data_IF_551635276686
#
_entry.id   IF_551635276686
#
_cell.length_a   1.000
_cell.length_b   1.000
_cell.length_c   1.000
_cell.angle_alpha   90.00
_cell.angle_beta   90.00
_cell.angle_gamma   90.00
#
_symmetry.space_group_name_H-M   'P 1'
#
loop_
_entity.id
_entity.type
_entity.pdbx_description
1 polymer ?
#
# COMPACT_ATOMS: atom_id res chain seq x y z
N UNK A 1 16.80 -2.42 19.87
CA UNK A 1 16.72 -1.59 20.08
C UNK A 1 15.30 -1.31 20.74
N UNK A 2 14.91 -0.05 21.46
CA UNK A 2 13.83 -0.22 21.88
C UNK A 2 13.30 0.96 21.01
N UNK A 3 11.77 1.20 20.46
CA UNK A 3 11.33 2.39 20.34
C UNK A 3 11.41 2.23 18.66
N UNK A 4 10.84 3.54 18.05
CA UNK A 4 10.54 3.71 16.22
C UNK A 4 11.24 4.46 15.49
N UNK A 5 12.11 3.95 14.73
CA UNK A 5 13.05 4.21 13.74
C UNK A 5 12.56 3.98 12.44
N UNK A 6 13.14 5.50 11.42
CA UNK A 6 12.67 4.99 10.38
C UNK A 6 13.88 5.16 9.49
N UNK A 7 14.77 3.77 8.63
CA UNK A 7 15.76 3.85 7.89
C UNK A 7 15.62 3.97 6.57
N UNK A 8 16.27 5.37 6.38
CA UNK A 8 16.30 5.43 4.73
C UNK A 8 17.44 5.24 3.99
N UNK A 9 17.82 4.74 3.32
CA UNK A 9 18.95 3.94 2.80
C UNK A 9 18.61 3.32 1.29
N UNK A 10 19.67 2.82 0.40
CA UNK A 10 19.21 2.06 -0.58
C UNK A 10 19.76 0.38 -0.07
N UNK A 11 19.08 -0.62 -1.08
CA UNK A 11 19.77 -1.84 -1.09
C UNK A 11 20.12 -2.19 -2.54
N UNK A 12 21.05 -2.87 -3.40
CA UNK A 12 20.99 -2.97 -4.45
C UNK A 12 21.32 -2.16 -5.78
N UNK A 13 21.16 -0.95 -4.82
CA UNK A 13 21.11 0.47 -5.80
C UNK A 13 19.68 0.67 -6.03
N UNK A 14 18.63 0.34 -5.52
CA UNK A 14 17.19 1.09 -5.41
C UNK A 14 17.28 1.55 -4.25
N UNK A 15 16.38 2.79 -4.32
CA UNK A 15 16.24 3.44 -2.91
C UNK A 15 15.56 2.82 -2.13
N UNK A 16 15.41 2.78 -0.74
CA UNK A 16 14.40 1.89 -0.29
C UNK A 16 14.24 2.78 1.39
N UNK A 17 13.35 2.31 1.83
CA UNK A 17 12.91 2.84 3.53
C UNK A 17 12.31 1.66 4.44
N UNK A 18 13.00 1.52 5.73
CA UNK A 18 12.59 0.57 6.30
C UNK A 18 11.78 1.47 7.89
N UNK A 19 11.11 0.62 8.20
CA UNK A 19 10.49 0.75 9.24
C UNK A 19 10.70 -0.16 10.91
N UNK A 20 11.53 0.60 11.88
CA UNK A 20 12.18 -0.52 12.78
C UNK A 20 11.25 -0.67 13.97
N UNK A 21 10.79 -1.54 14.49
CA UNK A 21 10.10 -0.81 15.72
C UNK A 21 10.40 -2.28 16.56
N UNK A 22 11.09 -1.81 17.91
CA UNK A 22 11.74 -2.40 18.81
C UNK A 22 12.31 -3.51 18.19
N UNK A 23 13.06 -3.49 17.35
CA UNK A 23 14.23 -4.41 16.48
C UNK A 23 13.47 -4.94 15.48
N UNK A 24 12.48 -5.02 15.32
CA UNK A 24 11.43 -5.75 14.48
C UNK A 24 10.99 -5.19 13.40
N UNK A 25 11.69 -5.26 11.87
CA UNK A 25 10.95 -5.27 10.64
C UNK A 25 9.20 -4.79 10.88
N UNK A 26 9.31 -3.57 10.41
CA UNK A 26 7.56 -3.59 10.55
C UNK A 26 7.19 -3.35 9.09
N UNK A 27 7.49 -2.49 8.64
CA UNK A 27 7.28 -1.98 6.95
C UNK A 27 8.82 -2.16 6.68
N UNK A 28 8.38 -2.06 5.01
CA UNK A 28 10.27 -1.92 4.34
C UNK A 28 9.21 -1.40 2.76
N UNK A 29 9.83 -0.24 2.54
CA UNK A 29 9.48 0.52 1.45
C UNK A 29 10.51 0.44 0.14
N UNK A 30 10.30 -0.19 -1.44
CA UNK A 30 11.32 -0.57 -2.11
C UNK A 30 10.51 -0.45 -3.11
N UNK A 31 10.89 0.52 -4.45
CA UNK A 31 10.58 0.58 -5.78
C UNK A 31 11.98 -0.55 -6.68
N UNK A 32 11.15 -0.97 -8.02
CA UNK A 32 12.17 -1.57 -8.89
C UNK A 32 12.21 -0.46 -10.01
N UNK A 33 12.23 -1.15 -11.35
CA UNK A 33 12.11 -0.57 -12.29
C UNK A 33 10.25 -0.50 -12.97
N UNK A 34 9.77 -0.78 -11.80
CA UNK A 34 8.58 -0.89 -12.63
C UNK A 34 7.65 0.88 -12.18
N UNK A 35 6.57 1.29 -12.41
CA UNK A 35 6.30 2.70 -11.93
C UNK A 35 5.58 2.06 -11.25
N UNK A 36 5.47 3.33 -10.22
CA UNK A 36 5.21 3.68 -9.40
C UNK A 36 3.64 3.92 -8.97
N UNK A 37 2.90 3.53 -8.25
CA UNK A 37 1.73 3.57 -8.30
C UNK A 37 1.66 5.42 -7.28
N UNK A 38 0.52 5.85 -8.30
CA UNK A 38 0.47 7.25 -8.05
C UNK A 38 1.09 8.32 -9.51
N UNK A 39 2.02 7.11 -10.43
CA UNK A 39 2.72 8.38 -11.56
C UNK A 39 1.14 8.12 -12.41
N UNK A 40 1.05 9.27 -13.08
CA UNK A 40 0.11 9.70 -14.12
C UNK A 40 1.00 9.85 -15.72
N UNK A 41 0.09 9.15 -16.22
CA UNK A 41 0.31 9.36 -17.87
C UNK A 41 -1.43 10.31 -18.55
N UNK A 42 -0.30 10.80 -19.51
CA UNK A 42 -1.33 11.25 -20.86
C UNK A 42 -0.93 9.91 -21.76
N UNK A 43 -1.91 8.82 -21.53
CA UNK A 43 -2.08 7.81 -22.19
C UNK A 43 -2.63 7.50 -23.85
N UNK A 44 -2.72 6.73 -24.84
CA UNK A 44 -3.44 6.55 -25.97
C UNK A 44 -4.26 5.83 -25.80
N UNK A 45 -5.42 5.55 -26.00
CA UNK A 45 -6.61 4.59 -26.13
C UNK A 45 -5.97 3.72 -27.09
N UNK A 46 -5.90 1.92 -27.17
CA UNK A 46 -4.92 1.42 -28.03
C UNK A 46 -6.34 0.57 -28.95
N UNK A 47 -6.63 -0.58 -28.00
CA UNK A 47 -7.80 -1.54 -28.35
C UNK A 47 -8.77 -1.97 -27.60
N UNK A 48 -10.04 -1.82 -27.51
CA UNK A 48 -11.11 -2.43 -26.27
C UNK A 48 -10.75 -3.63 -26.52
N UNK A 49 -11.39 -4.61 -25.00
CA UNK A 49 -10.72 -6.09 -25.03
C UNK A 49 -12.59 -6.05 -24.86
N UNK A 50 -13.10 -6.87 -26.04
CA UNK A 50 -14.34 -7.47 -26.50
C UNK A 50 -14.91 -8.53 -24.96
N UNK A 51 -16.12 -8.00 -24.75
CA UNK A 51 -16.86 -8.95 -23.77
C UNK A 51 -16.29 -8.14 -22.75
N UNK A 52 -15.69 -7.05 -22.29
CA UNK A 52 -15.24 -6.87 -20.61
C UNK A 52 -15.72 -5.52 -20.40
N UNK A 53 -15.99 -4.83 -21.06
CA UNK A 53 -16.21 -3.58 -20.75
C UNK A 53 -14.34 -2.56 -20.50
N UNK A 54 -13.63 -3.30 -21.07
CA UNK A 54 -12.08 -2.79 -20.84
C UNK A 54 -11.02 -2.10 -21.60
N UNK A 55 -10.58 -1.69 -21.67
CA UNK A 55 -9.21 -0.54 -22.98
C UNK A 55 -8.05 -1.18 -22.43
N UNK A 56 -6.89 -1.29 -23.22
CA UNK A 56 -5.39 -1.74 -23.03
C UNK A 56 -5.12 -0.21 -24.04
N UNK A 57 -4.18 0.48 -23.06
CA UNK A 57 -3.48 2.02 -23.74
C UNK A 57 -1.98 1.58 -23.72
N UNK A 58 -1.57 2.77 -25.01
CA UNK A 58 -0.48 3.38 -24.45
C UNK A 58 0.28 4.23 -24.05
N UNK A 59 1.40 3.74 -22.93
CA UNK A 59 2.13 4.51 -22.44
C UNK A 59 3.61 4.19 -22.43
N UNK A 60 4.57 5.75 -22.12
CA UNK A 60 5.57 5.88 -21.63
C UNK A 60 6.24 4.18 -21.71
N UNK A 61 6.04 3.64 -20.37
CA UNK A 61 6.38 2.63 -19.28
C UNK A 61 5.57 1.48 -19.88
N UNK A 62 5.14 1.09 -21.21
CA UNK A 62 4.51 0.31 -22.33
C UNK A 62 2.89 -0.08 -22.03
N UNK A 63 2.33 -0.93 -21.99
CA UNK A 63 1.03 -1.20 -22.16
C UNK A 63 0.30 -1.24 -21.00
N UNK A 64 -0.76 -0.36 -20.83
CA UNK A 64 -1.43 0.18 -19.72
C UNK A 64 -2.98 -0.82 -19.82
N UNK A 65 -3.59 -1.25 -18.63
CA UNK A 65 -5.27 -1.98 -18.57
C UNK A 65 -5.79 -1.34 -17.70
N UNK A 66 -6.86 -0.31 -18.33
CA UNK A 66 -8.08 0.53 -17.98
C UNK A 66 -8.98 -0.11 -17.81
N UNK A 67 -10.04 -0.61 -16.75
CA UNK A 67 -11.57 -1.38 -16.44
C UNK A 67 -12.46 -0.01 -16.49
N UNK A 68 -13.44 -0.80 -16.91
CA UNK A 68 -15.07 -0.71 -17.08
C UNK A 68 -14.98 1.05 -17.88
N UNK A 69 -14.79 1.00 -18.76
CA UNK A 69 -14.70 1.52 -20.12
C UNK A 69 -15.98 1.81 -20.87
N UNK A 70 -16.68 2.75 -20.94
CA UNK A 70 -17.71 2.90 -21.61
C UNK A 70 -17.68 4.48 -22.59
N UNK A 71 -17.49 4.37 -23.92
CA UNK A 71 -17.59 4.86 -24.95
C UNK A 71 -16.23 5.80 -25.63
N UNK A 72 -15.28 4.74 -25.40
CA UNK A 72 -13.78 5.38 -25.41
C UNK A 72 -13.83 4.74 -27.07
N UNK A 73 -13.25 5.84 -28.27
CA UNK A 73 -12.64 5.59 -29.36
C UNK A 73 -11.20 5.32 -29.19
N UNK A 74 -10.50 3.88 -29.79
CA UNK A 74 -9.40 3.59 -30.25
C UNK A 74 -8.26 5.13 -30.67
N UNK A 75 -7.47 5.37 -30.44
CA UNK A 75 -6.32 6.84 -30.42
C UNK A 75 -6.70 7.84 -29.57
N UNK A 76 -7.63 7.65 -28.75
CA UNK A 76 -8.27 8.81 -27.80
C UNK A 76 -7.20 9.14 -26.85
N UNK A 77 -6.93 10.17 -26.42
CA UNK A 77 -6.13 10.50 -25.39
C UNK A 77 -6.47 10.84 -24.20
N UNK A 78 -5.74 10.41 -23.13
CA UNK A 78 -6.56 10.25 -21.56
C UNK A 78 -5.81 10.19 -20.64
N UNK A 79 -5.91 11.33 -19.44
CA UNK A 79 -5.17 10.93 -18.30
C UNK A 79 -5.67 9.60 -17.75
N UNK A 80 -4.32 8.96 -16.88
CA UNK A 80 -4.66 8.20 -16.60
C UNK A 80 -3.47 7.66 -14.93
N UNK A 81 -4.15 7.28 -14.16
CA UNK A 81 -3.07 6.95 -13.05
C UNK A 81 -2.76 5.38 -12.64
N UNK A 82 -1.46 5.36 -12.62
CA UNK A 82 -0.76 3.78 -11.85
C UNK A 82 -1.64 3.39 -10.81
N UNK A 83 -2.66 2.05 -10.19
CA UNK A 83 -2.98 2.07 -9.28
C UNK A 83 -2.50 0.52 -8.71
N UNK A 84 -1.62 0.24 -9.06
CA UNK A 84 -0.96 -1.09 -8.31
C UNK A 84 0.51 -1.55 -9.82
N UNK A 85 1.13 -2.22 -9.01
CA UNK A 85 2.02 -3.37 -9.94
C UNK A 85 1.42 -4.35 -10.52
N UNK A 86 2.12 -4.60 -11.77
CA UNK A 86 1.46 -5.37 -12.65
C UNK A 86 2.51 -6.88 -12.36
N UNK A 87 1.93 -7.55 -12.84
CA UNK A 87 2.57 -9.33 -12.55
C UNK A 87 3.12 -9.19 -13.85
N UNK A 88 4.92 -10.20 -14.03
CA UNK A 88 5.30 -10.12 -15.14
C UNK A 88 4.38 -10.79 -16.45
N UNK A 89 4.68 -9.87 -17.25
CA UNK A 89 3.70 -9.71 -18.41
C UNK A 89 2.66 -9.41 -18.72
N UNK A 90 2.02 -8.86 -17.55
CA UNK A 90 0.77 -7.93 -18.04
C UNK A 90 0.96 -7.12 -17.72
N UNK A 91 0.23 -6.23 -18.18
CA UNK A 91 -0.37 -4.76 -18.85
C UNK A 91 -0.43 -4.05 -17.03
N UNK A 92 0.18 -2.78 -17.17
CA UNK A 92 -0.05 -2.11 -16.00
C UNK A 92 -1.51 -1.70 -15.45
N UNK A 93 -1.65 -1.46 -14.34
CA UNK A 93 -3.23 -1.28 -13.93
C UNK A 93 -3.58 -0.05 -13.43
N UNK A 94 -4.23 0.60 -14.57
CA UNK A 94 -4.48 1.93 -14.19
C UNK A 94 -6.05 2.64 -13.82
N UNK A 95 -5.91 3.68 -13.93
CA UNK A 95 -7.77 4.48 -13.45
C UNK A 95 -7.65 5.41 -14.35
N UNK A 96 -8.99 6.34 -14.74
CA UNK A 96 -8.94 7.58 -14.95
C UNK A 96 -9.32 8.66 -13.56
N UNK A 97 -10.11 8.72 -12.57
CA UNK A 97 -9.73 8.73 -11.21
C UNK A 97 -9.00 8.96 -10.51
N UNK A 98 -8.57 10.28 -10.88
CA UNK A 98 -6.89 10.80 -10.76
C UNK A 98 -7.04 11.28 -9.03
N UNK A 99 -5.95 10.93 -8.22
CA UNK A 99 -6.25 11.45 -6.66
C UNK A 99 -4.35 11.96 -6.87
N UNK A 100 -4.26 12.90 -6.06
CA UNK A 100 -3.38 13.58 -5.60
C UNK A 100 -2.67 13.65 -3.80
N UNK A 101 -2.12 13.07 -3.75
CA UNK A 101 -1.92 12.34 -2.22
C UNK A 101 -0.25 12.83 -1.33
N UNK A 102 -0.83 13.93 -0.82
CA UNK A 102 0.77 14.29 0.39
C UNK A 102 0.77 13.64 1.69
N UNK A 103 1.10 14.17 2.42
CA UNK A 103 0.71 13.72 3.73
C UNK A 103 -0.11 14.03 4.44
N UNK A 104 -0.35 15.60 4.18
CA UNK A 104 -1.40 16.10 4.91
C UNK A 104 -2.96 15.73 3.77
N UNK A 105 -3.00 16.06 2.48
CA UNK A 105 -3.85 16.31 2.01
C UNK A 105 -4.08 14.71 0.60
N UNK A 106 -5.34 15.09 0.17
CA UNK A 106 -5.52 14.45 -1.01
C UNK A 106 -6.79 15.25 -1.59
N UNK A 107 -5.63 15.52 -2.57
CA UNK A 107 -6.76 16.54 -3.24
C UNK A 107 -7.60 15.30 -4.53
N UNK A 108 -9.24 15.85 -5.08
CA UNK A 108 -9.67 15.27 -5.95
C UNK A 108 -11.02 15.61 -6.88
N UNK A 109 -10.07 15.75 -8.25
CA UNK A 109 -10.60 16.37 -8.94
C UNK A 109 -12.48 16.08 -9.18
N UNK A 110 -12.48 14.97 -9.33
CA UNK A 110 -14.00 14.53 -10.29
C UNK A 110 -14.57 14.21 -9.04
N UNK A 111 -14.27 14.47 -7.72
CA UNK A 111 -15.14 14.60 -6.58
C UNK A 111 -15.09 15.72 -5.61
N UNK A 112 -16.23 16.80 -5.59
CA UNK A 112 -15.80 18.17 -4.90
C UNK A 112 -16.37 17.47 -3.59
N UNK A 113 -15.97 18.53 -2.76
CA UNK A 113 -16.11 18.56 -1.27
C UNK A 113 -14.80 18.34 -0.38
N UNK A 114 -15.18 19.08 0.65
CA UNK A 114 -14.06 19.17 1.49
C UNK A 114 -14.74 17.93 2.68
N UNK A 115 -13.72 16.98 3.11
CA UNK A 115 -13.53 16.04 3.93
C UNK A 115 -12.82 15.62 4.76
N UNK A 116 -12.94 15.60 6.03
CA UNK A 116 -11.66 15.48 7.26
C UNK A 116 -11.28 14.00 8.00
N UNK A 117 -10.36 13.37 7.67
CA UNK A 117 -10.62 12.09 8.43
C UNK A 117 -11.16 11.87 9.95
N UNK A 118 -11.59 10.53 9.75
CA UNK A 118 -13.18 10.41 11.11
C UNK A 118 -11.58 10.09 12.44
N UNK A 119 -10.18 10.08 12.16
CA UNK A 119 -9.68 9.74 13.10
C UNK A 119 -9.48 10.76 14.28
N UNK A 120 -9.79 11.97 13.35
CA UNK A 120 -9.99 13.72 14.04
C UNK A 120 -11.24 13.92 14.63
N UNK A 121 -11.19 13.86 15.47
CA UNK A 121 -12.56 14.31 16.65
C UNK A 121 -12.75 15.24 17.39
N UNK A 122 -11.40 15.97 17.60
CA UNK A 122 -10.89 17.09 18.20
C UNK A 122 -12.26 18.43 17.47
N UNK A 123 -13.13 19.04 17.74
CA UNK A 123 -13.60 19.95 16.88
C UNK A 123 -13.36 21.19 16.74
N UNK A 124 -12.34 21.74 18.04
CA UNK A 124 -11.59 22.54 17.57
C UNK A 124 -10.83 22.33 16.18
N UNK A 125 -9.93 21.66 16.89
CA UNK A 125 -8.94 21.40 15.43
C UNK A 125 -9.89 21.05 14.07
N UNK A 126 -11.04 20.73 13.77
CA UNK A 126 -11.84 20.47 12.73
C UNK A 126 -12.01 21.90 12.12
N UNK A 127 -12.82 22.55 12.78
CA UNK A 127 -12.60 24.27 12.56
C UNK A 127 -11.66 24.68 12.14
N UNK A 128 -10.13 24.72 12.88
CA UNK A 128 -8.71 25.01 12.28
C UNK A 128 -8.61 24.46 11.16
N UNK A 129 -8.55 23.32 10.72
CA UNK A 129 -8.35 22.73 9.82
C UNK A 129 -9.16 22.94 8.49
N UNK A 130 -10.65 23.54 8.47
CA UNK A 130 -11.45 23.51 7.67
C UNK A 130 -11.03 24.91 7.36
N UNK A 131 -11.12 25.70 8.37
CA UNK A 131 -10.25 27.50 7.32
C UNK A 131 -9.26 27.45 6.73
N UNK A 132 -7.89 26.57 6.92
CA UNK A 132 -6.56 26.19 6.29
C UNK A 132 -7.49 26.29 4.94
N UNK A 133 -8.12 24.83 4.74
CA UNK A 133 -8.62 23.72 3.84
C UNK A 133 -9.45 25.08 2.78
N UNK A 134 -10.23 25.67 3.22
CA UNK A 134 -11.01 26.72 2.30
C UNK A 134 -10.59 27.83 1.66
N UNK A 135 -9.47 28.75 2.68
CA UNK A 135 -8.18 29.02 2.09
C UNK A 135 -7.29 28.92 1.08
N UNK A 136 -6.67 27.95 1.19
CA UNK A 136 -5.73 27.18 0.79
C UNK A 136 -6.45 26.26 -0.81
N UNK A 137 -7.34 26.22 -0.54
CA UNK A 137 -8.51 25.87 -1.78
C UNK A 137 -9.25 26.85 -2.81
N UNK A 138 -8.79 28.10 -2.18
CA UNK A 138 -9.61 29.23 -2.87
C UNK A 138 -9.42 29.44 -4.20
N UNK A 139 -10.74 29.22 -5.26
CA UNK A 139 -10.87 29.70 -6.06
C UNK A 139 -10.56 27.90 -7.18
N UNK A 140 -10.34 27.10 -6.68
CA UNK A 140 -10.96 25.92 -7.56
C UNK A 140 -11.90 24.50 -6.86
N UNK A 141 -12.70 24.24 -7.62
CA UNK A 141 -13.61 23.36 -8.05
C UNK A 141 -13.61 22.28 -7.25
N UNK A 142 -12.08 21.34 -6.97
CA UNK A 142 -11.49 20.38 -6.98
C UNK A 142 -12.02 19.65 -5.37
N UNK A 143 -12.39 18.45 -4.96
CA UNK A 143 -12.65 17.95 -3.79
C UNK A 143 -11.24 17.95 -2.81
N UNK A 144 -11.47 17.86 -1.92
CA UNK A 144 -9.86 17.69 -0.49
C UNK A 144 -10.29 16.97 0.60
N UNK A 145 -9.52 16.17 0.85
CA UNK A 145 -9.43 14.97 1.82
C UNK A 145 -8.62 15.58 3.18
N UNK A 146 -8.29 16.07 4.25
CA UNK A 146 -7.34 16.15 4.75
C UNK A 146 -7.39 15.03 5.53
N UNK A 147 -5.87 14.42 5.89
CA UNK A 147 -5.37 12.95 5.98
C UNK A 147 -5.64 12.99 7.97
N UNK A 148 -5.14 12.61 8.68
CA UNK A 148 -4.62 12.36 9.73
C UNK A 148 -3.57 12.45 10.48
N UNK A 149 -2.69 12.89 9.07
CA UNK A 149 -1.56 13.51 9.88
C UNK A 149 -1.60 15.02 9.81
N UNK A 150 -2.60 15.60 9.74
CA UNK A 150 -2.86 17.26 10.13
C UNK A 150 -3.10 17.21 11.41
N UNK A 151 -3.40 16.30 12.07
CA UNK A 151 -3.85 16.54 13.27
C UNK A 151 -2.46 17.22 14.41
N UNK A 152 -2.77 18.36 14.88
CA UNK A 152 -1.68 18.96 15.52
C UNK A 152 -0.63 19.39 14.76
N UNK A 153 -0.65 19.79 13.32
CA UNK A 153 0.26 19.65 12.37
C UNK A 153 -0.23 21.27 12.33
N UNK A 154 1.53 21.80 11.98
CA UNK A 154 1.44 23.83 11.49
C UNK A 154 0.48 23.91 10.69
N UNK A 155 -0.81 24.92 10.38
CA UNK A 155 -1.71 25.22 9.49
C UNK A 155 -0.46 26.13 8.65
N UNK A 156 0.32 26.81 8.37
CA UNK A 156 1.14 27.13 7.43
C UNK A 156 1.27 25.95 6.58
N UNK A 157 2.12 25.08 7.21
CA UNK A 157 3.17 23.94 6.79
C UNK A 157 1.48 22.52 6.16
N UNK A 158 0.36 22.87 6.28
CA UNK A 158 -0.71 22.05 6.08
C UNK A 158 -1.38 22.48 4.74
N UNK A 159 -1.53 24.04 4.79
CA UNK A 159 -1.75 25.08 3.48
C UNK A 159 -0.70 24.80 2.26
N UNK A 160 0.60 24.80 2.55
CA UNK A 160 1.02 24.88 1.24
C UNK A 160 1.09 23.42 0.86
N UNK A 161 1.19 22.46 1.60
CA UNK A 161 0.76 20.84 1.08
C UNK A 161 -0.29 20.74 0.25
N UNK A 162 -1.37 21.12 1.30
CA UNK A 162 -3.18 21.30 -0.23
C UNK A 162 -2.47 22.15 -1.31
N UNK A 163 -1.75 23.39 -1.03
CA UNK A 163 -1.32 24.19 -2.34
C UNK A 163 -0.98 23.49 -3.45
N UNK A 164 0.54 22.86 -2.88
CA UNK A 164 1.18 22.36 -3.65
C UNK A 164 0.18 20.94 -4.77
N UNK A 165 -0.75 20.31 -3.97
CA UNK A 165 -1.22 19.48 -3.98
C UNK A 165 -1.97 19.50 -5.82
N UNK A 166 -3.26 20.80 -5.12
CA UNK A 166 -3.94 21.69 -5.87
C UNK A 166 -3.20 21.91 -7.53
N UNK A 167 -1.92 22.27 -7.33
CA UNK A 167 -1.22 23.15 -8.38
C UNK A 167 -0.83 21.91 -9.26
N UNK A 168 -0.47 20.72 -8.74
CA UNK A 168 0.37 19.55 -9.34
C UNK A 168 -1.01 18.99 -10.05
N UNK A 169 -2.46 19.34 -9.44
CA UNK A 169 -3.58 18.87 -10.04
C UNK A 169 -3.95 19.53 -11.22
N UNK A 170 -4.00 20.72 -11.27
CA UNK A 170 -3.92 21.95 -12.24
C UNK A 170 -2.85 21.39 -13.23
N UNK A 171 -1.56 21.31 -13.11
CA UNK A 171 -0.83 21.57 -13.86
C UNK A 171 -1.39 20.05 -14.87
N UNK A 172 -1.91 19.01 -14.19
CA UNK A 172 -1.82 17.66 -15.38
C UNK A 172 -3.16 17.68 -15.59
N UNK A 173 -4.18 17.72 -15.32
CA UNK A 173 -5.66 17.85 -15.58
C UNK A 173 -5.73 19.24 -16.90
N UNK A 174 -4.64 20.79 -16.56
CA UNK A 174 -4.90 20.91 -17.88
C UNK A 174 -3.77 21.06 -18.80
N UNK A 175 -3.44 19.42 -18.81
CA UNK A 175 -2.53 19.39 -20.27
C UNK A 175 -2.70 19.19 -21.02
N UNK A 176 -2.36 19.24 -22.58
CA UNK A 176 -2.95 19.43 -23.57
C UNK A 176 -1.79 18.87 -24.71
N UNK A 177 -0.98 18.19 -24.47
CA UNK A 177 0.07 17.42 -25.11
C UNK A 177 -0.96 16.45 -26.13
N UNK A 178 -0.01 16.22 -26.89
CA UNK A 178 -0.94 15.02 -28.17
C UNK A 178 -0.38 13.68 -27.95
N UNK A 179 0.57 13.67 -27.50
CA UNK A 179 1.69 12.04 -27.26
C UNK A 179 1.81 11.27 -26.33
N UNK A 180 1.78 10.27 -26.20
CA UNK A 180 1.73 9.35 -24.84
C UNK A 180 3.32 9.84 -23.66
N UNK A 181 2.89 10.51 -22.86
CA UNK A 181 4.06 11.54 -21.38
C UNK A 181 3.54 10.82 -20.30
N UNK A 182 4.79 11.03 -19.60
CA UNK A 182 4.38 11.07 -17.83
C UNK A 182 4.25 11.94 -17.46
N UNK A 183 3.36 12.47 -17.08
CA UNK A 183 3.14 14.17 -15.95
C UNK A 183 3.57 13.64 -15.32
N UNK A 184 3.43 13.06 -14.12
CA UNK A 184 3.80 13.35 -12.68
C UNK A 184 4.44 11.58 -12.14
N UNK A 185 5.31 11.73 -11.72
CA UNK A 185 6.04 10.41 -11.45
C UNK A 185 5.58 10.16 -9.53
N UNK A 186 5.10 8.70 -9.57
CA UNK A 186 4.59 8.27 -8.22
C UNK A 186 5.90 8.36 -6.82
N UNK A 187 5.16 8.98 -5.74
CA UNK A 187 6.06 8.81 -4.84
C UNK A 187 7.28 7.60 -4.62
N UNK A 188 8.48 8.19 -4.62
CA UNK A 188 9.39 7.18 -3.91
C UNK A 188 9.37 6.65 -2.64
N UNK A 189 10.12 5.57 -2.36
CA UNK A 189 10.31 5.03 -0.93
C UNK A 189 10.57 6.28 0.38
N UNK A 190 10.87 6.89 -0.31
CA UNK A 190 11.71 7.93 0.80
C UNK A 190 10.46 8.70 1.39
N UNK A 191 9.59 9.37 0.23
CA UNK A 191 8.63 10.22 0.32
C UNK A 191 7.54 9.47 0.64
N UNK A 192 7.48 7.99 0.43
CA UNK A 192 6.21 7.41 0.83
C UNK A 192 6.41 6.69 2.46
N UNK A 193 7.84 6.83 2.90
CA UNK A 193 7.83 6.65 3.86
C UNK A 193 7.11 7.75 5.14
N UNK A 194 7.82 8.82 4.59
CA UNK A 194 7.51 10.15 5.23
C UNK A 194 5.85 10.42 5.58
N UNK A 195 5.38 10.19 3.90
CA UNK A 195 4.09 10.49 3.66
C UNK A 195 3.15 9.55 4.40
N UNK A 196 3.44 8.24 5.15
CA UNK A 196 2.68 7.69 5.85
C UNK A 196 2.92 6.99 6.80
N UNK A 197 4.23 6.90 7.37
CA UNK A 197 4.61 6.20 8.72
C UNK A 197 4.29 7.92 9.67
N UNK A 198 3.29 8.11 10.37
CA UNK A 198 3.06 9.50 10.69
C UNK A 198 3.32 8.83 12.09
N UNK A 199 3.29 8.21 13.06
CA UNK A 199 3.67 8.14 14.22
C UNK A 199 4.97 8.48 14.63
N UNK A 200 5.58 9.32 15.49
CA UNK A 200 6.90 9.59 16.25
C UNK A 200 7.61 8.90 15.85
N UNK A 201 9.05 8.92 15.25
CA UNK A 201 10.11 8.12 15.07
C UNK A 201 11.64 8.63 15.08
N UNK A 202 12.49 8.38 15.14
CA UNK A 202 14.04 8.45 15.15
C UNK A 202 14.12 8.13 13.86
N UNK A 203 14.59 9.37 12.95
CA UNK A 203 14.90 8.82 11.14
C UNK A 203 16.34 8.82 11.45
N UNK A 204 17.21 7.81 10.83
CA UNK A 204 18.30 7.56 10.09
C UNK A 204 18.59 7.78 8.31
N UNK A 205 19.58 8.25 8.05
CA UNK A 205 19.84 8.67 6.74
C UNK A 205 21.22 8.66 6.14
N UNK A 206 21.81 7.57 7.21
CA UNK A 206 23.57 7.67 7.20
C UNK A 206 23.38 6.71 6.43
N UNK A 207 24.18 6.16 5.38
CA UNK A 207 24.64 5.49 4.03
C UNK A 207 24.99 4.21 5.15
N UNK A 208 24.14 3.06 4.90
CA UNK A 208 24.78 1.69 5.87
C UNK A 208 23.70 1.89 6.74
N UNK A 209 22.68 2.48 6.92
CA UNK A 209 21.63 2.15 8.01
C UNK A 209 21.03 1.09 8.37
N UNK A 210 21.02 0.19 7.20
CA UNK A 210 20.22 -0.74 6.92
C UNK A 210 20.97 -1.98 7.53
N UNK A 211 22.82 -2.07 7.30
CA UNK A 211 23.36 -3.07 8.41
C UNK A 211 23.29 -2.55 9.79
N UNK A 212 23.45 -1.11 10.11
CA UNK A 212 23.39 -1.14 11.56
C UNK A 212 22.16 -1.29 12.56
N UNK A 213 21.22 -1.09 11.76
CA UNK A 213 19.45 -1.07 12.38
C UNK A 213 19.31 -2.63 12.51
N UNK A 214 19.82 -3.61 11.78
CA UNK A 214 19.47 -4.76 11.14
C UNK A 214 18.71 -5.31 10.19
N UNK A 215 18.29 -4.34 9.37
CA UNK A 215 17.17 -4.41 8.61
C UNK A 215 17.83 -5.66 7.65
N UNK A 216 18.86 -5.64 6.80
CA UNK A 216 19.49 -6.61 6.33
C UNK A 216 19.41 -7.78 6.72
N UNK A 217 19.35 -8.53 7.92
CA UNK A 217 19.05 -9.95 8.34
C UNK A 217 17.59 -9.77 8.74
N UNK A 218 16.57 -8.90 8.50
CA UNK A 218 15.49 -8.83 8.29
C UNK A 218 14.77 -9.29 6.81
N UNK A 219 15.55 -8.35 6.30
CA UNK A 219 15.42 -9.18 4.22
C UNK A 219 15.86 -9.90 4.17
N UNK A 220 16.91 -10.46 4.46
CA UNK A 220 17.10 -12.24 4.44
C UNK A 220 16.25 -12.85 5.07
N UNK A 221 16.14 -12.98 5.83
CA UNK A 221 14.71 -13.97 6.97
C UNK A 221 13.04 -13.55 6.07
N UNK A 222 12.89 -12.30 5.72
CA UNK A 222 11.61 -12.07 4.38
C UNK A 222 11.57 -12.92 3.53
N UNK A 223 13.13 -12.95 2.55
CA UNK A 223 13.25 -13.77 1.06
C UNK A 223 13.18 -14.78 1.29
N UNK A 224 13.47 -15.76 2.71
CA UNK A 224 12.80 -16.93 3.42
C UNK A 224 11.23 -16.95 3.37
N UNK A 225 10.99 -18.40 3.25
CA UNK A 225 9.06 -18.76 3.30
C UNK A 225 8.97 -18.78 5.03
N UNK A 226 10.15 -19.22 5.62
CA UNK A 226 9.89 -19.23 7.10
C UNK A 226 10.00 -18.02 8.09
N UNK A 227 9.03 -18.04 8.53
CA UNK A 227 8.45 -16.70 9.70
C UNK A 227 8.45 -16.93 10.85
N UNK A 228 8.83 -16.68 12.29
CA UNK A 228 8.93 -16.96 13.36
C UNK A 228 7.57 -16.82 14.05
N UNK A 229 6.94 -17.06 14.99
CA UNK A 229 5.97 -17.07 15.50
C UNK A 229 6.41 -16.93 16.81
N UNK A 230 5.88 -15.56 18.38
CA UNK A 230 5.57 -15.85 19.72
C UNK A 230 5.59 -17.70 19.90
N UNK A 231 5.96 -18.11 21.00
CA UNK A 231 5.76 -19.00 21.32
C UNK A 231 7.10 -20.62 20.56
N UNK A 232 7.15 -20.22 19.20
CA UNK A 232 8.26 -21.53 19.24
C UNK A 232 7.59 -21.88 18.28
N UNK A 233 6.67 -21.20 17.42
CA UNK A 233 5.49 -21.73 16.58
C UNK A 233 6.35 -20.89 14.99
N UNK A 234 5.58 -21.51 13.81
CA UNK A 234 5.99 -20.71 12.99
C UNK A 234 5.73 -20.47 11.67
N UNK A 235 5.23 -19.69 10.66
CA UNK A 235 4.70 -19.15 9.57
C UNK A 235 5.33 -19.76 8.66
N UNK A 236 4.73 -20.51 7.33
CA UNK A 236 5.45 -20.77 5.76
C UNK A 236 4.63 -20.05 5.28
N UNK A 237 4.96 -19.03 4.37
CA UNK A 237 4.35 -18.11 3.35
C UNK A 237 5.10 -18.18 2.16
N UNK A 238 4.59 -18.81 1.15
CA UNK A 238 4.73 -19.61 0.24
C UNK A 238 4.10 -19.07 -1.05
N UNK A 239 4.84 -18.08 -2.02
CA UNK A 239 4.04 -17.45 -3.01
C UNK A 239 3.70 -18.66 -4.30
N UNK A 240 2.95 -18.60 -4.48
CA UNK A 240 2.87 -19.56 -6.05
C UNK A 240 2.87 -18.90 -6.99
N UNK A 241 2.53 -19.82 -8.31
CA UNK A 241 2.26 -19.19 -9.62
C UNK A 241 0.65 -18.12 -9.67
N UNK A 242 -0.26 -18.50 -8.92
CA UNK A 242 -1.67 -18.35 -8.75
C UNK A 242 -1.83 -18.05 -7.84
N UNK A 243 -1.55 -18.56 -6.34
CA UNK A 243 -1.82 -17.26 -4.89
C UNK A 243 -0.77 -18.09 -3.97
N UNK A 244 -0.63 -16.74 -3.10
CA UNK A 244 0.17 -17.34 -1.66
C UNK A 244 -0.47 -18.05 -0.66
N UNK A 245 0.13 -19.30 -0.45
CA UNK A 245 -0.18 -20.08 0.73
C UNK A 245 0.51 -19.80 2.22
N UNK A 246 0.02 -20.02 2.64
CA UNK A 246 0.29 -19.62 4.61
C UNK A 246 0.08 -20.93 5.21
N UNK A 247 1.06 -21.67 5.86
CA UNK A 247 0.82 -22.90 6.36
C UNK A 247 1.25 -22.39 8.52
N UNK A 248 0.59 -22.60 9.04
CA UNK A 248 0.85 -22.25 10.63
C UNK A 248 1.15 -23.53 11.18
N UNK A 249 2.16 -23.47 11.61
CA UNK A 249 3.04 -24.43 12.74
C UNK A 249 3.43 -23.96 13.82
N UNK A 250 3.21 -25.05 14.69
CA UNK A 250 2.91 -25.48 15.95
C UNK A 250 4.13 -25.41 16.77
N UNK A 251 5.15 -25.41 16.20
CA UNK A 251 6.58 -26.21 16.83
C UNK A 251 6.48 -27.84 17.15
N UNK A 252 6.80 -27.81 18.34
CA UNK A 252 6.68 -28.88 19.08
C UNK A 252 5.48 -29.35 20.15
N UNK A 253 4.97 -28.46 20.83
CA UNK A 253 3.84 -28.83 21.03
C UNK A 253 2.33 -28.92 19.78
N UNK A 254 1.89 -29.48 19.98
CA UNK A 254 0.94 -30.38 19.00
C UNK A 254 -0.87 -30.36 19.85
N UNK A 255 -1.09 -29.65 20.86
CA UNK A 255 -2.29 -29.26 21.48
C UNK A 255 -2.72 -28.67 20.83
N UNK A 256 -4.31 -28.64 20.70
CA UNK A 256 -5.43 -27.47 20.56
C UNK A 256 -5.08 -26.61 20.73
N UNK A 257 -4.58 -26.36 22.32
CA UNK A 257 -4.55 -24.78 23.02
C UNK A 257 -3.04 -23.97 22.37
N UNK A 258 -1.93 -24.96 21.99
CA UNK A 258 -0.65 -24.17 20.99
C UNK A 258 -1.28 -24.09 19.71
N UNK A 259 -2.38 -24.70 19.15
CA UNK A 259 -2.96 -24.29 17.74
C UNK A 259 -3.45 -23.18 17.78
N UNK A 260 -4.05 -23.28 18.72
CA UNK A 260 -5.21 -21.42 18.86
C UNK A 260 -4.32 -20.47 19.14
N UNK A 261 -3.03 -20.71 19.60
CA UNK A 261 -2.27 -19.70 20.00
C UNK A 261 -1.31 -19.39 18.99
N UNK A 262 -1.00 -20.13 18.39
CA UNK A 262 0.14 -20.06 16.89
C UNK A 262 -0.98 -19.43 16.33
N UNK A 263 -2.21 -19.56 15.89
CA UNK A 263 -3.46 -18.90 14.93
C UNK A 263 -3.69 -17.34 15.87
N UNK A 264 -3.39 -17.63 16.78
CA UNK A 264 -3.61 -16.03 17.26
C UNK A 264 -2.67 -15.09 16.91
N UNK A 265 -1.42 -15.66 17.32
CA UNK A 265 -0.14 -14.99 16.87
C UNK A 265 -0.41 -15.03 15.43
N UNK A 266 -0.26 -15.67 14.44
CA UNK A 266 -0.25 -15.72 13.27
C UNK A 266 -1.31 -14.63 12.58
N UNK A 267 -2.61 -14.36 13.51
CA UNK A 267 -3.41 -13.60 13.16
C UNK A 267 -3.24 -12.33 13.43
N UNK A 268 -2.72 -12.12 13.93
CA UNK A 268 -1.14 -10.28 14.63
C UNK A 268 -0.47 -9.89 13.31
N UNK A 269 0.46 -10.86 13.76
CA UNK A 269 2.07 -10.76 12.64
C UNK A 269 2.05 -10.95 10.45
N UNK A 270 0.84 -11.84 10.70
CA UNK A 270 0.26 -12.19 9.35
C UNK A 270 0.22 -10.48 8.45
N UNK A 271 -0.29 -9.61 8.68
CA UNK A 271 -0.49 -8.29 7.66
C UNK A 271 1.04 -7.90 7.48
N UNK A 272 2.08 -7.84 8.47
CA UNK A 272 3.26 -7.14 8.54
C UNK A 272 4.20 -7.85 7.70
N UNK A 273 4.47 -9.62 7.78
CA UNK A 273 4.52 -10.65 7.30
C UNK A 273 4.52 -10.52 5.70
N UNK A 274 3.27 -10.05 5.24
CA UNK A 274 3.00 -10.08 3.98
C UNK A 274 3.37 -8.55 3.36
N UNK A 275 3.03 -7.61 4.16
CA UNK A 275 3.65 -6.38 3.82
C UNK A 275 4.97 -6.42 3.87
N UNK A 276 5.55 -6.63 4.69
CA UNK A 276 7.38 -6.26 4.19
C UNK A 276 7.76 -7.30 3.19
N UNK A 277 6.88 -8.77 2.62
CA UNK A 277 7.68 -8.99 1.38
C UNK A 277 6.82 -8.66 0.28
N UNK A 278 5.84 -7.78 0.12
CA UNK A 278 5.00 -7.22 -1.23
C UNK A 278 4.53 -8.05 -1.24
N UNK A 279 3.74 -9.12 -0.35
CA UNK A 279 3.06 -10.19 -0.93
C UNK A 279 1.63 -9.58 -0.97
N UNK A 280 0.72 -9.60 -1.70
CA UNK A 280 -0.55 -9.76 -2.20
C UNK A 280 -1.72 -10.83 -3.04
N UNK A 281 -2.57 -10.62 -3.78
CA UNK A 281 -3.32 -10.91 -4.62
C UNK A 281 -3.75 -12.51 -3.87
N UNK A 282 -4.45 -13.32 -4.27
CA UNK A 282 -4.96 -14.14 -3.63
C UNK A 282 -4.35 -15.12 -2.29
N UNK A 283 -4.83 -15.26 -1.44
CA UNK A 283 -4.13 -15.64 -0.11
C UNK A 283 -5.03 -16.67 0.67
N UNK A 284 -4.30 -17.68 0.40
CA UNK A 284 -5.10 -19.20 1.39
C UNK A 284 -3.87 -19.35 2.25
N UNK A 285 -5.13 -19.33 4.28
CA UNK A 285 -4.24 -19.76 5.18
C UNK A 285 -4.49 -21.11 5.44
N UNK A 286 -3.91 -21.90 5.56
CA UNK A 286 -3.76 -23.22 6.65
C UNK A 286 -3.29 -23.22 7.73
N UNK A 287 -4.38 -23.29 8.72
CA UNK A 287 -4.40 -23.19 10.13
C UNK A 287 -4.25 -24.05 10.86
N UNK A 288 -3.17 -24.07 12.04
CA UNK A 288 -2.87 -24.94 12.79
C UNK A 288 -4.30 -25.43 13.12
N UNK A 289 -4.70 -27.02 14.22
CA UNK A 289 -5.96 -27.41 13.91
C UNK A 289 -6.44 -26.97 15.07
N UNK A 290 -7.70 -26.34 14.82
CA UNK A 290 -8.71 -25.87 15.80
C UNK A 290 -9.86 -25.79 15.72
N UNK A 291 -10.66 -25.82 16.96
CA UNK A 291 -12.21 -26.27 17.24
C UNK A 291 -13.07 -25.35 16.23
N UNK A 292 -13.99 -25.43 15.62
CA UNK A 292 -14.87 -24.53 14.72
C UNK A 292 -15.11 -23.64 15.88
N UNK A 293 -15.83 -23.72 17.02
CA UNK A 293 -15.54 -22.56 17.86
C UNK A 293 -14.87 -21.26 18.38
N UNK A 294 -13.57 -21.21 18.03
CA UNK A 294 -12.76 -20.35 18.00
C UNK A 294 -12.41 -20.10 16.67
N UNK A 295 -12.86 -20.35 15.94
CA UNK A 295 -12.37 -19.82 14.32
C UNK A 295 -13.35 -18.08 14.38
N UNK A 296 -14.29 -17.74 15.19
CA UNK A 296 -14.77 -15.94 15.09
C UNK A 296 -13.86 -15.70 15.90
N UNK A 297 -13.27 -16.48 16.69
CA UNK A 297 -12.24 -15.12 17.98
C UNK A 297 -10.61 -15.28 16.68
N UNK A 298 -10.39 -16.11 15.87
CA UNK A 298 -9.71 -15.58 14.69
C UNK A 298 -10.09 -14.60 13.70
N UNK A 299 -11.03 -14.75 13.33
CA UNK A 299 -11.60 -13.87 12.61
C UNK A 299 -11.69 -12.53 13.01
N UNK A 300 -12.23 -12.34 13.95
CA UNK A 300 -12.32 -10.85 14.73
C UNK A 300 -10.59 -10.69 15.05
N UNK A 301 -9.93 -11.04 15.48
CA UNK A 301 -8.56 -11.26 15.35
C UNK A 301 -7.85 -9.97 14.51
N UNK A 302 -7.81 -11.31 13.46
CA UNK A 302 -7.24 -11.10 11.72
C UNK A 302 -7.56 -9.64 11.17
N UNK A 303 -9.42 -9.46 11.13
CA UNK A 303 -9.63 -8.51 10.40
C UNK A 303 -9.21 -7.35 11.55
N UNK A 304 -9.06 -7.34 13.00
CA UNK A 304 -8.46 -6.32 13.95
C UNK A 304 -7.20 -5.83 13.28
N UNK A 305 -6.18 -6.56 13.08
CA UNK A 305 -4.64 -6.88 12.54
C UNK A 305 -4.49 -5.98 11.28
N UNK A 306 -5.64 -6.72 10.22
CA UNK A 306 -5.38 -6.13 8.66
C UNK A 306 -6.00 -5.08 8.73
N UNK A 307 -7.34 -4.51 9.48
CA UNK A 307 -7.67 -3.02 9.51
C UNK A 307 -6.59 -1.45 9.60
N UNK A 308 -5.26 -2.00 10.68
CA UNK A 308 -4.73 -1.10 10.67
C UNK A 308 -3.53 -1.37 9.78
N UNK A 309 -3.84 -2.31 9.16
CA UNK A 309 -2.53 -2.56 7.29
C UNK A 309 -3.17 -1.10 6.67
N UNK A 310 -2.01 -1.34 5.97
CA UNK A 310 -2.18 -0.21 4.91
C UNK A 310 -2.39 -0.70 3.38
N UNK A 311 -2.47 -2.04 3.11
CA UNK A 311 -2.87 -2.21 1.81
C UNK A 311 -4.10 -3.11 2.48
N UNK A 312 -5.02 -3.09 1.91
CA UNK A 312 -7.19 -3.29 1.78
C UNK A 312 -6.51 -5.00 1.78
N UNK A 313 -7.27 -5.01 2.64
CA UNK A 313 -7.50 -6.68 2.54
C UNK A 313 -8.91 -7.26 3.09
N UNK A 314 -9.21 -7.70 1.75
CA UNK A 314 -10.84 -8.31 2.06
C UNK A 314 -10.78 -9.90 2.88
N UNK A 315 -11.17 -10.19 3.57
CA UNK A 315 -11.69 -11.50 4.27
C UNK A 315 -12.57 -11.96 3.55
N UNK A 316 -12.57 -13.17 2.82
CA UNK A 316 -13.65 -13.90 1.76
C UNK A 316 -14.31 -14.94 2.82
N UNK A 317 -13.63 -15.90 4.11
CA UNK A 317 -14.17 -16.53 4.51
C UNK A 317 -13.17 -18.10 4.59
N UNK A 318 -13.95 -18.78 4.96
CA UNK A 318 -14.06 -20.27 5.43
C UNK A 318 -14.11 -21.43 4.10
N UNK A 319 -13.17 -21.79 3.42
CA UNK A 319 -13.32 -23.23 2.80
C UNK A 319 -14.30 -24.55 3.54
N UNK A 320 -14.35 -25.36 2.32
CA UNK A 320 -15.23 -26.81 2.80
C UNK A 320 -13.91 -27.71 3.77
N UNK A 321 -12.34 -27.15 2.85
CA UNK A 321 -11.60 -27.80 3.36
C UNK A 321 -10.46 -27.56 5.14
N UNK A 322 -11.29 -26.35 5.41
CA UNK A 322 -11.20 -25.73 6.57
C UNK A 322 -9.97 -24.55 6.94
N UNK A 323 -9.19 -24.22 5.20
CA UNK A 323 -8.61 -23.10 4.78
C UNK A 323 -9.28 -21.87 5.14
N UNK A 324 -8.49 -20.83 5.40
CA UNK A 324 -8.84 -19.58 5.21
C UNK A 324 -8.56 -18.36 4.37
N UNK A 325 -9.58 -17.31 3.36
CA UNK A 325 -9.60 -17.30 2.35
C UNK A 325 -9.59 -15.64 2.52
N UNK A 326 -8.27 -15.19 1.68
CA UNK A 326 -8.06 -13.56 1.36
C UNK A 326 -7.85 -13.51 0.25
N UNK A 327 -8.02 -11.88 -0.05
CA UNK A 327 -8.04 -11.22 -0.88
C UNK A 327 -7.52 -10.03 -0.86
N UNK A 328 -6.14 -10.03 -0.88
CA UNK A 328 -5.24 -8.74 -0.53
C UNK A 328 -4.67 -7.85 -1.53
N UNK A 329 -4.99 -6.49 -1.94
CA UNK A 329 -4.51 -5.32 -2.69
C UNK A 329 -2.98 -5.84 -3.12
N UNK A 330 -2.59 -5.92 -4.59
CA UNK A 330 -1.18 -5.75 -5.22
C UNK A 330 -0.39 -4.66 -5.02
N UNK A 331 -0.88 -3.68 -3.61
CA UNK A 331 0.24 -2.59 -4.10
C UNK A 331 1.46 -2.37 -4.18
N UNK A 332 2.09 -3.20 -3.89
CA UNK A 332 3.58 -3.00 -3.44
C UNK A 332 4.51 -4.49 -4.59
N UNK A 333 5.68 -3.73 -4.80
CA UNK A 333 6.16 -4.82 -5.65
C UNK A 333 6.68 -6.07 -4.76
N UNK A 334 7.25 -7.11 -4.94
CA UNK A 334 7.28 -8.55 -4.48
C UNK A 334 8.82 -8.60 -4.14
N UNK A 335 9.41 -8.97 -3.11
CA UNK A 335 10.81 -8.90 -2.72
C UNK A 335 11.11 -9.72 -3.40
N UNK A 336 11.08 -11.28 -3.84
CA UNK A 336 11.58 -12.09 -4.64
C UNK A 336 12.43 -11.30 -5.54
N UNK A 337 11.11 -10.41 -6.88
CA UNK A 337 11.30 -9.77 -7.98
C UNK A 337 12.61 -8.97 -7.68
N UNK A 338 12.85 -8.47 -6.68
CA UNK A 338 13.53 -6.77 -7.17
C UNK A 338 14.91 -7.25 -6.22
N UNK A 339 15.08 -7.88 -5.24
CA UNK A 339 16.43 -8.50 -4.39
C UNK A 339 16.89 -10.13 -5.19
N UNK A 340 17.63 -9.90 -5.37
CA UNK A 340 18.32 -10.95 -6.32
C UNK A 340 19.78 -11.36 -5.75
#
# INVERSE_FOLDING_TARGET
MKGRTIVLDHVEGHEAAALMVDGKLEDFLIDGDAPVPGTVYRARADRPVKGQGSMFLSTPDGAAFLRQVKGMAPGQQLLVQVTGYAEPGKAIPVTQKLLFKSRYAIVTPEAPGLNISRSIRDEDERDRLLEVAHLAMEGTDYGLILRSACAGADADEVAEDIAAMAALADQVLNDHGTEVETLAEGDGPHIRAWRDWVEPAEVERTPGGFETHGVLDALDQAQGIREPLPGGGFLYIEPTRALVAVDVNTGTDTSLAAGLKANMACAKDLPRALRVRGLGGQIVLDLAPMPKKDRRVFETTLRAALRADSEETVLVGWTNLGHFELQRKRGRPTLGEILR
#
